data_IF_875636576791
#
_entry.id   IF_875636576791
#
_cell.length_a   1.000
_cell.length_b   1.000
_cell.length_c   1.000
_cell.angle_alpha   90.00
_cell.angle_beta   90.00
_cell.angle_gamma   90.00
#
_symmetry.space_group_name_H-M   'P 1'
#
loop_
_entity.id
_entity.type
_entity.pdbx_description
1 polymer ?
#
# COMPACT_ATOMS: atom_id res chain seq x y z
N UNK A 1 13.84 -21.88 -2.59
CA UNK A 1 12.79 -21.49 -2.92
C UNK A 1 11.51 -22.08 -2.00
N UNK A 2 11.08 -21.20 -1.45
CA UNK A 2 9.33 -21.27 -0.93
C UNK A 2 8.60 -22.10 -1.52
N UNK A 3 7.89 -23.27 -0.76
CA UNK A 3 6.92 -23.85 -1.22
C UNK A 3 5.39 -23.28 -1.25
N UNK A 4 5.12 -23.67 -2.22
CA UNK A 4 3.30 -23.30 -2.98
C UNK A 4 2.27 -23.13 -1.50
N UNK A 5 2.76 -23.45 -0.20
CA UNK A 5 1.70 -23.44 0.33
C UNK A 5 2.50 -22.21 1.69
N UNK A 6 3.89 -22.02 1.40
CA UNK A 6 4.44 -20.82 1.98
C UNK A 6 4.05 -19.37 1.39
N UNK A 7 3.94 -19.94 0.22
CA UNK A 7 3.36 -18.50 -0.80
C UNK A 7 1.96 -18.29 -0.31
N UNK A 8 1.12 -18.98 0.21
CA UNK A 8 0.00 -18.80 0.21
C UNK A 8 -0.69 -18.39 1.54
N UNK A 9 0.35 -19.08 2.72
CA UNK A 9 0.23 -18.66 4.19
C UNK A 9 0.83 -17.33 3.82
N UNK A 10 1.94 -16.84 3.41
CA UNK A 10 1.89 -15.52 3.11
C UNK A 10 1.28 -14.39 2.80
N UNK A 11 -0.02 -14.45 1.77
CA UNK A 11 -0.65 -13.71 1.46
C UNK A 11 -2.02 -14.01 2.59
N UNK A 12 -2.09 -14.83 3.20
CA UNK A 12 -3.09 -14.49 3.98
C UNK A 12 -3.02 -13.90 5.19
N UNK A 13 -1.68 -13.74 5.49
CA UNK A 13 -0.76 -13.13 6.33
C UNK A 13 -0.77 -11.90 6.09
N UNK A 14 -1.19 -11.35 5.15
CA UNK A 14 -1.26 -9.35 4.77
C UNK A 14 -2.74 -8.89 5.08
N UNK A 15 -3.15 -9.56 6.12
CA UNK A 15 -4.63 -9.37 6.83
C UNK A 15 -4.55 -9.21 7.78
N UNK A 16 -5.87 -8.67 8.54
CA UNK A 16 -5.75 -8.97 10.24
C UNK A 16 -5.92 -10.14 10.40
N UNK A 17 -6.23 -10.46 11.67
CA UNK A 17 -6.51 -12.00 12.17
C UNK A 17 -8.11 -12.13 12.00
N UNK A 18 -8.68 -10.91 12.60
CA UNK A 18 -10.20 -10.97 12.75
C UNK A 18 -10.87 -11.08 11.15
N UNK A 19 -10.67 -10.36 10.65
CA UNK A 19 -10.88 -10.55 8.81
C UNK A 19 -11.20 -11.88 8.17
N UNK A 20 -9.59 -12.71 8.66
CA UNK A 20 -9.46 -14.19 8.44
C UNK A 20 -10.68 -15.20 9.20
N UNK A 21 -10.66 -14.91 10.21
CA UNK A 21 -11.37 -15.61 11.16
C UNK A 21 -12.86 -15.62 11.07
N UNK A 22 -13.32 -13.98 10.69
CA UNK A 22 -14.55 -14.27 10.43
C UNK A 22 -15.10 -14.74 8.82
N UNK A 23 -13.95 -14.45 8.08
CA UNK A 23 -14.45 -15.13 6.42
C UNK A 23 -14.13 -16.88 6.41
N UNK A 24 -13.47 -17.35 7.03
CA UNK A 24 -13.02 -18.88 7.36
C UNK A 24 -13.90 -19.34 8.42
N UNK A 25 -14.76 -18.92 9.08
CA UNK A 25 -15.76 -19.31 10.26
C UNK A 25 -14.44 -19.76 11.45
N UNK A 26 -13.14 -19.58 11.67
CA UNK A 26 -12.50 -19.94 12.63
C UNK A 26 -12.18 -19.56 13.92
N UNK A 27 -12.36 -20.55 14.75
CA UNK A 27 -12.15 -20.32 16.02
C UNK A 27 -10.26 -20.19 17.01
N UNK A 28 -9.59 -20.42 15.94
CA UNK A 28 -8.13 -20.83 16.91
C UNK A 28 -7.62 -19.66 16.91
N UNK A 29 -6.08 -19.78 17.58
CA UNK A 29 -5.41 -18.68 17.67
C UNK A 29 -4.46 -18.48 16.74
N UNK A 30 -4.21 -17.16 16.56
CA UNK A 30 -3.25 -16.72 15.36
C UNK A 30 -2.43 -17.24 14.66
N UNK A 31 -1.53 -18.48 15.10
CA UNK A 31 -0.31 -18.54 14.68
C UNK A 31 -0.81 -19.97 14.13
N UNK A 32 -1.55 -20.62 14.64
CA UNK A 32 -2.18 -22.52 14.06
C UNK A 32 -3.81 -21.68 13.38
N UNK A 33 -4.19 -20.58 13.36
CA UNK A 33 -4.86 -19.86 12.36
C UNK A 33 -4.54 -20.47 11.00
N UNK A 34 -3.17 -19.95 10.27
CA UNK A 34 -2.50 -19.86 9.02
C UNK A 34 -2.87 -20.95 9.06
N UNK A 35 -2.29 -22.25 9.31
CA UNK A 35 -1.89 -23.60 8.74
C UNK A 35 -3.48 -24.78 9.30
N UNK A 36 -4.06 -24.24 9.72
CA UNK A 36 -5.71 -24.48 9.56
C UNK A 36 -6.48 -23.82 7.78
N UNK A 37 -6.25 -22.94 7.91
CA UNK A 37 -6.62 -22.14 6.68
C UNK A 37 -5.70 -23.21 5.13
N UNK A 38 -4.63 -23.12 5.15
CA UNK A 38 -4.07 -24.09 3.86
C UNK A 38 -4.45 -25.24 4.10
N UNK A 39 -4.69 -26.24 5.42
CA UNK A 39 -5.11 -27.52 5.24
C UNK A 39 -6.39 -27.46 4.98
N UNK A 40 -7.44 -26.86 5.91
CA UNK A 40 -8.80 -26.79 5.51
C UNK A 40 -9.54 -26.23 4.22
N UNK A 41 -8.71 -25.19 3.36
CA UNK A 41 -9.57 -23.97 2.36
C UNK A 41 -8.38 -24.64 0.83
N UNK A 42 -9.24 -24.50 -0.12
CA UNK A 42 -9.10 -24.87 -1.28
C UNK A 42 -7.78 -23.36 -1.66
N UNK A 43 -7.09 -23.81 -2.42
CA UNK A 43 -6.39 -22.35 -2.79
C UNK A 43 -6.93 -21.71 -3.66
N UNK A 44 -7.80 -21.84 -4.38
CA UNK A 44 -8.93 -20.81 -5.07
C UNK A 44 -9.69 -20.02 -4.04
N UNK A 45 -9.84 -20.69 -3.67
CA UNK A 45 -11.08 -19.72 -2.55
C UNK A 45 -9.75 -18.75 -2.18
N UNK A 46 -9.04 -19.16 -1.13
CA UNK A 46 -8.14 -18.07 -0.73
C UNK A 46 -7.36 -17.25 -1.81
N UNK A 47 -6.96 -17.78 -2.79
CA UNK A 47 -6.61 -16.80 -3.75
C UNK A 47 -8.15 -15.52 -4.49
N UNK A 48 -9.28 -16.26 -4.23
CA UNK A 48 -10.32 -14.96 -4.49
C UNK A 48 -10.60 -14.25 -2.89
N UNK A 49 -10.47 -14.86 -2.11
CA UNK A 49 -10.80 -14.08 -0.62
C UNK A 49 -9.26 -12.71 -0.57
N UNK A 50 -8.20 -13.17 -1.12
CA UNK A 50 -7.27 -11.90 -1.23
C UNK A 50 -7.37 -11.27 -2.27
N UNK A 51 -7.35 -11.49 -3.61
CA UNK A 51 -7.89 -10.93 -4.62
C UNK A 51 -9.33 -9.90 -4.23
N UNK A 52 -10.03 -10.36 -3.46
CA UNK A 52 -11.44 -9.57 -3.61
C UNK A 52 -11.36 -8.09 -2.05
N UNK A 53 -9.93 -9.14 -1.83
CA UNK A 53 -10.06 -7.95 0.18
C UNK A 53 -9.00 -6.92 0.01
N UNK A 54 -8.24 -6.67 -0.46
CA UNK A 54 -6.77 -6.08 -1.01
C UNK A 54 -7.19 -4.81 -0.38
N UNK A 55 -8.09 -4.18 -0.66
CA UNK A 55 -8.47 -3.04 0.57
C UNK A 55 -8.36 -2.73 1.92
N UNK A 56 -8.33 -4.45 2.59
CA UNK A 56 -8.16 -4.44 4.13
C UNK A 56 -6.98 -4.85 4.54
N UNK A 57 -5.77 -4.82 3.34
CA UNK A 57 -4.23 -4.88 3.84
C UNK A 57 -3.94 -3.26 4.29
N UNK A 58 -2.37 -3.57 4.51
CA UNK A 58 -1.65 -2.45 4.38
C UNK A 58 -1.04 -2.38 3.44
N UNK A 59 -1.32 -0.48 2.95
CA UNK A 59 -0.77 -0.77 1.42
C UNK A 59 0.40 0.60 1.62
N UNK A 60 1.15 0.72 0.22
CA UNK A 60 1.93 1.68 -0.49
C UNK A 60 0.65 2.22 -1.79
N UNK A 61 0.78 3.43 -1.75
CA UNK A 61 -0.77 4.14 -2.96
C UNK A 61 0.39 4.79 -3.74
N UNK A 62 0.59 4.90 -5.07
CA UNK A 62 1.65 5.82 -5.76
C UNK A 62 0.10 6.30 -7.12
N UNK A 63 -0.11 7.78 -6.70
CA UNK A 63 -0.53 8.98 -7.42
C UNK A 63 -0.03 9.30 -8.65
N UNK A 64 -0.47 9.34 -9.98
CA UNK A 64 0.15 10.16 -11.29
C UNK A 64 -0.40 10.60 -11.97
N UNK A 65 -0.31 12.08 -12.32
CA UNK A 65 -1.28 12.72 -13.32
C UNK A 65 -0.74 12.19 -14.75
N UNK A 66 -1.89 11.90 -15.58
CA UNK A 66 -1.77 11.54 -16.48
C UNK A 66 -2.00 12.70 -18.05
N UNK A 67 -1.28 12.74 -18.83
CA UNK A 67 -1.61 14.33 -20.15
C UNK A 67 -2.78 14.35 -20.63
N UNK A 68 -3.54 12.94 -20.62
CA UNK A 68 -4.53 13.14 -21.25
C UNK A 68 -5.85 12.12 -21.06
N UNK A 69 -6.81 11.52 -20.83
CA UNK A 69 -7.96 10.87 -20.39
C UNK A 69 -7.55 9.61 -21.05
N UNK A 70 -7.47 8.61 -19.92
CA UNK A 70 -7.10 6.85 -20.37
C UNK A 70 -8.57 6.77 -21.16
N UNK A 71 -8.10 6.49 -22.93
CA UNK A 71 -9.04 5.71 -23.51
C UNK A 71 -9.27 4.10 -22.57
N UNK A 72 -9.74 3.84 -22.14
CA UNK A 72 -10.57 2.20 -21.26
C UNK A 72 -10.39 1.26 -22.41
N UNK A 73 -11.04 1.57 -23.75
CA UNK A 73 -11.19 0.49 -24.84
C UNK A 73 -9.69 0.18 -25.87
N UNK A 74 -8.61 1.19 -24.94
CA UNK A 74 -7.04 0.76 -25.79
C UNK A 74 -6.46 -0.25 -24.64
N UNK A 75 -6.99 -0.55 -23.12
CA UNK A 75 -6.77 -1.87 -22.54
C UNK A 75 -6.82 -2.91 -23.21
N UNK A 76 -5.25 -3.85 -23.12
CA UNK A 76 -5.55 -5.11 -23.60
C UNK A 76 -4.86 -6.05 -22.92
N UNK A 77 -6.00 -6.78 -22.26
CA UNK A 77 -5.30 -7.99 -21.01
C UNK A 77 -4.51 -8.63 -21.39
N UNK A 78 -3.73 -9.21 -22.84
CA UNK A 78 -3.18 -10.12 -23.14
C UNK A 78 -1.23 -9.23 -23.47
N UNK A 79 -1.57 -8.34 -23.02
CA UNK A 79 -0.41 -7.26 -23.81
C UNK A 79 0.19 -6.83 -22.12
N UNK A 80 -0.64 -6.58 -21.34
CA UNK A 80 -0.49 -6.31 -20.03
C UNK A 80 0.73 -6.73 -18.98
N UNK A 81 2.03 -6.13 -18.74
CA UNK A 81 3.09 -6.63 -18.45
C UNK A 81 3.30 -7.81 -17.02
N UNK A 82 1.69 -7.85 -16.98
CA UNK A 82 1.89 -9.04 -15.71
C UNK A 82 0.44 -10.26 -16.15
N UNK A 83 0.14 -11.16 -15.48
CA UNK A 83 -0.98 -11.96 -15.67
C UNK A 83 -2.21 -10.85 -15.16
N UNK A 84 -3.14 -10.41 -15.64
CA UNK A 84 -4.09 -9.89 -15.01
C UNK A 84 -5.20 -10.91 -14.31
N UNK A 85 -5.22 -11.17 -12.75
CA UNK A 85 -5.99 -11.64 -11.94
C UNK A 85 -7.91 -11.05 -12.21
N UNK A 86 -7.57 -9.82 -12.06
CA UNK A 86 -9.56 -9.20 -12.03
C UNK A 86 -9.05 -8.14 -13.07
N UNK A 87 -9.99 -7.95 -13.54
CA UNK A 87 -10.46 -6.68 -14.54
C UNK A 87 -11.86 -6.20 -14.61
N UNK A 88 -12.15 -4.86 -14.32
CA UNK A 88 -13.52 -4.11 -14.54
C UNK A 88 -13.24 -3.04 -14.53
N UNK A 89 -14.07 -2.82 -15.70
CA UNK A 89 -14.65 -0.92 -16.13
C UNK A 89 -15.83 -0.74 -15.56
N UNK A 90 -16.35 0.82 -15.00
CA UNK A 90 -17.06 1.13 -14.55
C UNK A 90 -17.02 2.63 -14.73
N UNK A 91 -18.22 3.33 -14.96
CA UNK A 91 -17.95 4.60 -14.74
C UNK A 91 -16.73 5.71 -15.26
N UNK A 92 -16.42 5.48 -16.21
CA UNK A 92 -14.82 6.14 -16.87
C UNK A 92 -13.66 5.51 -15.92
N UNK A 93 -13.79 4.33 -15.36
CA UNK A 93 -12.73 3.99 -14.54
C UNK A 93 -12.34 2.58 -14.69
N UNK A 94 -10.92 2.34 -14.65
CA UNK A 94 -10.41 1.00 -15.18
C UNK A 94 -9.88 0.83 -14.11
N UNK A 95 -10.05 -0.63 -13.05
CA UNK A 95 -9.69 -1.37 -12.24
C UNK A 95 -8.95 -2.61 -12.62
N UNK A 96 -7.91 -2.81 -11.97
CA UNK A 96 -7.08 -4.32 -13.11
C UNK A 96 -6.42 -4.58 -11.62
N UNK A 97 -6.48 -5.88 -11.50
CA UNK A 97 -5.74 -6.07 -9.83
C UNK A 97 -4.67 -7.69 -10.47
N UNK A 98 -3.94 -7.52 -10.52
CA UNK A 98 -2.05 -8.07 -10.43
C UNK A 98 -1.75 -8.69 -9.22
N UNK A 99 -1.18 -10.01 -9.41
CA UNK A 99 -0.27 -9.95 -8.40
C UNK A 99 1.16 -10.30 -8.31
N UNK A 100 2.34 -9.25 -9.01
CA UNK A 100 3.63 -9.22 -9.15
C UNK A 100 4.26 -10.61 -8.41
N UNK A 101 5.62 -10.62 -8.19
CA UNK A 101 6.22 -11.65 -7.61
C UNK A 101 7.36 -10.72 -7.43
N UNK A 102 7.70 -10.46 -6.16
CA UNK A 102 9.00 -9.92 -5.91
C UNK A 102 10.07 -11.19 -4.68
N UNK A 103 11.40 -10.94 -5.70
CA UNK A 103 12.08 -11.68 -5.22
C UNK A 103 13.32 -11.17 -4.27
N UNK A 104 13.87 -11.88 -3.72
CA UNK A 104 14.63 -11.72 -2.07
C UNK A 104 15.86 -12.80 -3.14
N UNK A 105 16.86 -12.61 -2.85
CA UNK A 105 18.04 -12.90 -2.48
C UNK A 105 18.95 -13.15 -1.24
N UNK A 106 18.81 -14.44 -0.55
CA UNK A 106 19.00 -14.77 0.51
C UNK A 106 20.24 -15.65 0.79
N UNK A 107 21.78 -15.03 1.81
CA UNK A 107 22.25 -15.83 2.41
C UNK A 107 22.62 -16.30 3.57
N UNK A 108 22.42 -17.67 3.55
CA UNK A 108 22.23 -18.52 4.49
C UNK A 108 23.24 -19.27 5.18
N UNK A 109 23.59 -19.19 6.33
CA UNK A 109 24.30 -20.04 7.29
C UNK A 109 24.22 -21.07 7.59
N UNK A 110 25.25 -22.29 7.80
CA UNK A 110 24.73 -23.92 8.31
C UNK A 110 24.26 -24.78 7.22
N UNK A 111 24.87 -24.75 6.19
CA UNK A 111 26.23 -24.63 5.33
C UNK A 111 25.31 -23.33 4.87
N UNK A 112 26.86 -22.89 4.40
CA UNK A 112 26.72 -21.40 3.21
C UNK A 112 26.22 -21.84 2.80
N UNK A 113 24.74 -21.11 1.70
CA UNK A 113 23.89 -21.47 0.48
C UNK A 113 23.59 -19.95 0.33
N UNK A 114 23.67 -19.51 -1.12
CA UNK A 114 22.52 -18.07 -1.68
C UNK A 114 21.23 -18.80 -1.96
N UNK A 115 20.30 -18.54 -2.10
CA UNK A 115 18.75 -18.73 -2.15
C UNK A 115 17.81 -18.41 -2.49
N UNK A 116 16.96 -18.07 -3.48
CA UNK A 116 16.12 -17.11 -3.74
C UNK A 116 14.74 -17.10 -2.90
N UNK A 117 13.52 -16.35 -2.34
CA UNK A 117 12.77 -16.49 -2.34
C UNK A 117 11.73 -15.23 -2.95
N UNK A 118 10.44 -15.93 -3.07
CA UNK A 118 9.64 -15.07 -4.12
C UNK A 118 8.49 -15.02 -3.30
N UNK A 119 8.29 -13.43 -3.20
CA UNK A 119 6.68 -13.81 -2.98
C UNK A 119 5.95 -12.76 -3.95
N UNK A 120 4.23 -13.82 -3.40
CA UNK A 120 3.17 -12.98 -4.28
C UNK A 120 3.46 -11.14 -3.37
N UNK A 121 2.93 -10.47 -4.46
CA UNK A 121 2.87 -9.06 -3.88
C UNK A 121 1.08 -8.46 -4.35
N UNK A 122 -0.17 -8.69 -4.11
CA UNK A 122 -1.37 -7.88 -4.89
C UNK A 122 -1.10 -6.29 -4.65
N UNK A 123 -1.46 -5.98 -5.94
CA UNK A 123 -1.77 -4.66 -7.01
C UNK A 123 -3.12 -4.62 -7.11
N UNK A 124 -3.79 -3.39 -6.60
CA UNK A 124 -4.54 -2.50 -7.70
C UNK A 124 -4.43 -1.64 -8.30
N UNK A 125 -4.51 -1.31 -9.72
CA UNK A 125 -4.35 -0.65 -11.02
C UNK A 125 -5.29 0.11 -10.98
N UNK A 126 -5.95 1.47 -10.92
CA UNK A 126 -6.83 2.35 -10.83
C UNK A 126 -6.78 3.28 -12.08
N UNK A 127 -6.98 3.26 -13.56
CA UNK A 127 -7.26 4.46 -14.14
C UNK A 127 -8.69 5.09 -14.41
N UNK A 128 -8.55 6.63 -14.00
CA UNK A 128 -9.58 7.14 -13.93
C UNK A 128 -9.25 8.55 -14.29
N UNK A 129 -10.16 8.89 -14.83
CA UNK A 129 -9.79 10.49 -15.96
C UNK A 129 -8.64 10.70 -16.34
N UNK A 130 -8.03 11.90 -15.04
CA UNK A 130 -6.32 12.16 -15.84
C UNK A 130 -5.12 11.10 -14.56
N UNK A 131 -6.09 10.24 -14.02
CA UNK A 131 -4.74 9.91 -12.74
C UNK A 131 -5.07 8.08 -12.96
N UNK A 132 -3.07 7.98 -12.69
CA UNK A 132 -3.05 6.74 -12.69
C UNK A 132 -2.99 6.55 -11.09
N UNK A 133 -3.95 5.51 -10.57
CA UNK A 133 -3.32 5.10 -8.83
C UNK A 133 -3.01 3.41 -9.18
N UNK A 134 -1.63 3.72 -8.53
CA UNK A 134 -1.04 1.80 -8.30
C UNK A 134 -0.95 2.05 -6.30
N UNK A 135 -2.16 0.91 -6.17
CA UNK A 135 -2.13 0.20 -4.92
C UNK A 135 -1.50 -0.70 -4.53
N UNK A 136 -0.41 -0.76 -3.73
CA UNK A 136 0.44 -1.98 -3.80
C UNK A 136 0.36 -2.55 -2.13
N UNK A 137 -0.12 -3.78 -1.76
CA UNK A 137 0.22 -4.29 -0.85
C UNK A 137 1.45 -3.88 0.05
N UNK A 138 1.84 -4.00 1.94
CA UNK A 138 3.06 -4.12 2.35
C UNK A 138 3.58 -5.40 2.86
N UNK A 139 4.78 -5.98 1.96
CA UNK A 139 5.49 -6.64 2.16
C UNK A 139 6.27 -6.74 3.32
N UNK A 140 5.70 -7.38 4.76
CA UNK A 140 6.84 -7.61 6.03
C UNK A 140 8.00 -8.72 6.13
N UNK A 141 9.05 -8.15 6.13
CA UNK A 141 10.27 -8.47 6.12
C UNK A 141 10.91 -9.55 6.86
N UNK A 142 10.22 -10.33 7.76
CA UNK A 142 11.02 -11.48 8.43
C UNK A 142 11.35 -12.40 7.47
N UNK A 143 12.20 -12.41 6.59
CA UNK A 143 12.44 -13.73 5.77
C UNK A 143 13.14 -14.66 6.55
N UNK A 144 13.67 -14.25 7.33
CA UNK A 144 13.77 -15.32 8.74
C UNK A 144 13.16 -16.36 8.95
N UNK A 145 12.02 -16.27 8.71
CA UNK A 145 10.76 -17.41 9.13
C UNK A 145 10.66 -18.02 8.59
N UNK A 146 11.21 -17.90 6.85
CA UNK A 146 11.14 -19.04 5.80
C UNK A 146 12.27 -20.39 5.75
N UNK A 147 12.89 -19.81 6.70
CA UNK A 147 13.82 -20.91 6.69
C UNK A 147 13.90 -21.90 8.01
N UNK A 148 14.67 -23.16 8.11
CA UNK A 148 14.97 -23.92 9.56
C UNK A 148 15.43 -23.48 10.15
N UNK A 149 14.97 -23.25 11.51
CA UNK A 149 15.46 -23.03 13.28
C UNK A 149 16.97 -22.78 13.69
N UNK A 150 17.77 -23.59 12.64
CA UNK A 150 19.15 -24.06 12.67
C UNK A 150 20.01 -22.70 11.68
N UNK A 151 19.36 -22.49 10.66
CA UNK A 151 19.52 -21.56 9.17
C UNK A 151 19.67 -19.75 9.67
N UNK A 152 20.75 -19.64 10.23
CA UNK A 152 20.36 -18.27 10.46
C UNK A 152 20.58 -17.36 8.76
N UNK A 153 19.98 -16.77 8.27
CA UNK A 153 20.10 -15.43 7.78
C UNK A 153 21.05 -14.43 7.59
N UNK A 154 21.86 -14.46 6.84
CA UNK A 154 23.11 -13.30 6.88
C UNK A 154 23.23 -12.00 6.23
N UNK A 155 22.57 -12.38 4.99
CA UNK A 155 21.86 -11.04 4.04
C UNK A 155 20.51 -11.47 3.12
N UNK A 156 19.94 -10.54 2.92
CA UNK A 156 19.03 -10.19 2.32
C UNK A 156 19.15 -8.86 1.03
N UNK A 157 19.09 -9.13 0.20
CA UNK A 157 19.15 -8.47 -1.24
C UNK A 157 17.97 -8.50 -2.32
N UNK A 158 16.96 -7.24 -2.02
CA UNK A 158 15.89 -7.49 -3.42
C UNK A 158 16.34 -7.37 -4.62
N UNK A 159 15.64 -8.17 -5.76
CA UNK A 159 16.19 -8.11 -7.18
C UNK A 159 15.22 -7.79 -7.39
N UNK A 160 13.31 -8.26 -7.83
CA UNK A 160 12.38 -7.70 -7.96
C UNK A 160 11.59 -6.93 -7.22
N UNK A 161 11.34 -5.35 -7.29
CA UNK A 161 10.73 -4.61 -5.93
C UNK A 161 9.94 -4.31 -6.71
N UNK A 162 9.14 -3.61 -5.39
CA UNK A 162 7.96 -2.98 -5.92
C UNK A 162 7.92 -1.58 -6.73
N UNK A 163 8.88 -1.17 -6.61
CA UNK A 163 9.20 0.14 -7.85
C UNK A 163 9.33 -0.48 -9.21
N UNK A 164 10.24 -1.75 -9.46
CA UNK A 164 10.50 -2.65 -10.81
C UNK A 164 9.05 -2.58 -11.01
N UNK A 165 7.90 -3.37 -10.27
CA UNK A 165 6.38 -3.67 -10.65
C UNK A 165 5.96 -2.23 -11.17
N UNK A 166 6.06 -1.11 -10.38
CA UNK A 166 4.74 0.32 -10.38
C UNK A 166 6.08 0.52 -11.84
N UNK A 167 7.37 0.38 -12.36
CA UNK A 167 7.76 0.77 -13.51
C UNK A 167 7.22 0.11 -15.22
N UNK A 168 7.03 -1.57 -14.54
CA UNK A 168 6.65 -1.93 -15.90
C UNK A 168 4.95 -1.27 -15.91
N UNK A 169 4.59 -1.60 -14.75
CA UNK A 169 2.94 -0.87 -15.20
C UNK A 169 2.96 0.35 -15.80
N UNK A 170 3.34 1.12 -15.65
CA UNK A 170 3.55 2.47 -16.24
C UNK A 170 4.00 2.37 -17.87
N UNK A 171 5.21 1.49 -17.84
CA UNK A 171 5.99 1.72 -19.49
C UNK A 171 5.00 0.40 -20.24
N UNK A 172 3.85 -0.09 -19.40
CA UNK A 172 3.29 -0.05 -20.48
C UNK A 172 1.74 0.54 -21.08
N UNK A 173 1.83 1.65 -20.49
CA UNK A 173 1.10 2.78 -20.54
C UNK A 173 1.81 4.24 -21.34
N UNK A 174 2.83 3.85 -22.36
CA UNK A 174 3.67 4.74 -22.59
C UNK A 174 3.72 5.64 -23.72
N UNK A 175 2.31 5.61 -24.41
CA UNK A 175 1.58 6.51 -25.01
C UNK A 175 0.63 7.76 -24.18
N UNK A 176 1.29 7.57 -22.47
CA UNK A 176 0.64 8.84 -21.72
C UNK A 176 2.09 9.44 -20.92
N UNK A 177 2.03 10.63 -21.28
CA UNK A 177 2.94 11.59 -20.08
C UNK A 177 2.52 11.14 -18.29
N UNK A 178 3.24 10.16 -17.98
CA UNK A 178 3.28 10.56 -16.41
C UNK A 178 4.05 11.46 -15.63
N UNK A 179 3.55 12.71 -15.44
CA UNK A 179 4.15 13.31 -13.79
C UNK A 179 3.58 12.51 -12.19
N UNK A 180 4.25 12.91 -11.37
CA UNK A 180 4.27 12.91 -9.81
C UNK A 180 2.71 13.77 -9.77
N UNK A 181 1.64 13.10 -8.90
CA UNK A 181 0.67 14.11 -8.60
C UNK A 181 1.12 15.05 -7.35
N UNK A 182 1.24 15.58 -6.88
CA UNK A 182 0.84 16.75 -5.55
C UNK A 182 -0.21 17.01 -5.31
N UNK A 183 0.15 16.16 -4.10
CA UNK A 183 -0.80 16.02 -3.14
C UNK A 183 -1.09 17.15 -2.14
N UNK A 184 -0.08 18.20 -2.59
CA UNK A 184 -0.32 19.16 -1.11
C UNK A 184 -1.80 19.86 -1.11
N UNK A 185 -2.52 19.97 -1.98
CA UNK A 185 -3.30 21.06 -1.80
C UNK A 185 -4.59 20.15 -1.05
N UNK A 186 -4.88 18.94 -1.68
CA UNK A 186 -6.40 17.64 -1.29
C UNK A 186 -5.61 18.04 0.56
N UNK A 187 -4.50 17.56 0.88
CA UNK A 187 -4.08 17.06 2.61
C UNK A 187 -4.17 18.15 3.37
N UNK A 188 -3.81 19.56 2.70
CA UNK A 188 -4.23 20.38 3.16
C UNK A 188 -5.22 20.81 3.37
N UNK A 189 -6.33 21.15 2.06
CA UNK A 189 -7.48 20.98 2.40
C UNK A 189 -8.19 20.31 3.24
N UNK A 190 -8.20 19.00 3.66
CA UNK A 190 -8.53 17.91 4.90
C UNK A 190 -8.35 18.55 6.28
N UNK A 191 -6.82 18.95 6.33
CA UNK A 191 -6.13 19.59 7.34
C UNK A 191 -6.70 20.39 7.97
N UNK A 192 -7.37 21.27 6.90
CA UNK A 192 -7.92 23.17 7.49
C UNK A 192 -9.17 22.64 7.69
N UNK A 193 -10.17 21.69 7.86
CA UNK A 193 -11.82 21.34 7.90
C UNK A 193 -11.88 20.48 8.75
N UNK A 194 -10.01 20.31 9.90
CA UNK A 194 -10.44 19.06 11.05
C UNK A 194 -10.63 18.21 10.48
N UNK A 195 -10.63 17.78 9.39
CA UNK A 195 -10.68 16.10 9.03
C UNK A 195 -9.82 15.52 9.51
N UNK A 196 -8.58 15.70 9.43
CA UNK A 196 -6.57 15.14 9.57
C UNK A 196 -5.88 16.01 10.70
N UNK A 197 -5.35 15.68 11.21
CA UNK A 197 -4.36 16.65 12.17
C UNK A 197 -2.87 15.53 12.00
N UNK A 198 -1.64 16.47 12.64
CA UNK A 198 -0.46 15.68 11.74
C UNK A 198 0.29 15.14 13.79
N UNK A 199 0.61 13.71 13.06
CA UNK A 199 1.55 13.19 14.58
C UNK A 199 2.72 14.19 14.38
N UNK A 200 3.30 13.77 12.94
CA UNK A 200 4.80 14.12 12.70
C UNK A 200 4.81 14.82 11.22
N UNK A 201 5.61 15.46 11.32
CA UNK A 201 5.62 16.70 9.80
C UNK A 201 6.76 17.07 9.59
N UNK A 202 7.17 17.36 8.31
CA UNK A 202 8.37 17.63 7.82
C UNK A 202 8.34 18.60 7.10
N UNK A 203 9.04 19.37 6.50
CA UNK A 203 9.04 20.61 5.39
C UNK A 203 10.19 21.59 5.37
N UNK A 204 10.20 22.25 4.25
CA UNK A 204 11.23 23.01 3.92
C UNK A 204 11.29 23.92 4.66
N UNK A 205 12.23 25.29 5.10
CA UNK A 205 11.89 26.65 5.13
C UNK A 205 13.50 27.33 4.17
N UNK A 206 12.90 28.11 4.02
CA UNK A 206 13.77 29.00 2.99
C UNK A 206 15.68 28.50 2.78
N UNK A 207 16.04 27.98 4.22
CA UNK A 207 17.40 27.59 4.32
C UNK A 207 17.19 26.65 5.11
N UNK A 208 16.55 25.66 5.49
CA UNK A 208 16.95 24.52 6.04
C UNK A 208 15.64 23.18 6.47
N UNK A 209 15.63 22.62 6.80
CA UNK A 209 14.34 21.14 6.63
C UNK A 209 14.14 20.82 8.54
N UNK A 210 12.54 21.18 8.73
CA UNK A 210 12.04 21.16 10.15
C UNK A 210 11.65 19.82 10.32
N UNK A 211 11.33 19.36 11.48
CA UNK A 211 10.75 18.21 11.92
C UNK A 211 10.60 18.46 12.79
N UNK A 212 8.95 18.16 13.23
CA UNK A 212 7.75 17.88 14.34
C UNK A 212 7.70 16.22 14.63
N UNK A 213 7.47 16.38 15.71
CA UNK A 213 6.62 14.54 16.02
C UNK A 213 6.45 15.26 17.42
N UNK A 214 5.06 14.66 17.84
CA UNK A 214 4.26 14.62 18.84
C UNK A 214 3.73 13.02 19.73
N UNK A 215 3.80 13.49 20.53
CA UNK A 215 3.38 12.20 21.27
C UNK A 215 1.57 11.87 20.94
N UNK A 216 1.16 10.58 20.85
CA UNK A 216 0.35 9.64 20.38
C UNK A 216 -1.51 10.45 20.54
N UNK A 217 -0.92 11.19 22.05
CA UNK A 217 -2.38 12.12 22.57
C UNK A 217 -2.32 13.44 21.82
N UNK A 218 -1.60 14.01 21.49
CA UNK A 218 -1.57 14.94 20.89
C UNK A 218 -0.82 15.41 19.23
N UNK A 219 -1.52 16.36 18.75
CA UNK A 219 -1.35 16.41 17.33
C UNK A 219 -1.06 18.36 17.17
N UNK A 220 -0.37 18.28 15.99
CA UNK A 220 0.37 19.53 15.64
C UNK A 220 -0.51 21.19 15.40
N UNK A 221 -1.32 20.91 15.01
CA UNK A 221 -2.39 21.81 14.76
C UNK A 221 -3.07 22.63 16.23
N UNK A 222 -3.44 21.46 17.31
CA UNK A 222 -3.63 22.21 18.95
C UNK A 222 -2.84 22.63 19.38
N UNK A 223 -1.46 21.90 19.59
CA UNK A 223 -0.35 22.17 20.44
C UNK A 223 0.67 23.38 19.98
N UNK A 224 0.41 23.77 18.46
CA UNK A 224 1.31 24.58 17.54
C UNK A 224 1.04 25.17 16.22
N UNK A 225 -0.21 25.93 17.16
CA UNK A 225 -1.17 27.04 16.35
C UNK A 225 -0.07 28.01 14.92
N UNK A 226 0.89 28.11 15.43
CA UNK A 226 1.78 29.34 14.66
C UNK A 226 2.57 28.46 13.62
N UNK A 227 2.94 27.29 14.40
CA UNK A 227 3.62 26.24 13.20
C UNK A 227 3.28 26.00 12.00
N UNK A 228 1.52 25.61 12.49
CA UNK A 228 0.66 24.95 11.40
C UNK A 228 0.49 26.37 10.37
N UNK A 229 0.03 27.47 10.54
CA UNK A 229 0.06 28.49 9.99
C UNK A 229 0.81 29.14 9.25
N UNK A 230 2.36 28.23 9.42
CA UNK A 230 3.75 28.72 8.91
C UNK A 230 3.61 27.38 7.60
N UNK A 231 3.60 25.99 8.33
CA UNK A 231 3.34 24.57 7.58
C UNK A 231 2.31 25.14 6.15
N UNK A 232 1.05 25.71 6.65
CA UNK A 232 -0.04 25.68 4.77
C UNK A 232 0.53 26.51 4.39
N UNK A 233 1.90 27.11 4.18
CA UNK A 233 2.29 28.25 3.20
C UNK A 233 3.27 27.72 2.84
N UNK A 234 3.68 26.44 2.93
CA UNK A 234 4.98 25.29 2.77
C UNK A 234 4.64 24.78 2.21
N UNK A 235 5.15 23.55 1.19
CA UNK A 235 5.13 22.42 0.43
C UNK A 235 5.38 21.30 1.65
N UNK A 236 4.36 20.55 1.91
CA UNK A 236 4.94 19.17 2.63
C UNK A 236 5.77 18.20 2.14
N UNK A 237 6.36 17.49 3.12
CA UNK A 237 7.15 16.46 2.71
C UNK A 237 6.96 15.59 3.35
N UNK A 238 7.31 14.11 3.40
CA UNK A 238 6.62 13.25 4.49
C UNK A 238 6.10 13.70 5.90
N UNK A 239 4.97 13.16 5.72
CA UNK A 239 3.61 13.67 7.19
C UNK A 239 3.33 12.35 7.28
N UNK A 240 2.73 12.12 8.86
CA UNK A 240 2.29 10.99 9.09
C UNK A 240 1.03 12.17 9.78
N UNK A 241 -0.60 11.86 9.73
CA UNK A 241 -1.71 12.57 9.56
C UNK A 241 -2.83 11.21 10.51
N UNK A 242 -3.19 11.71 11.55
CA UNK A 242 -4.17 11.19 12.29
C UNK A 242 -5.49 11.62 11.69
N UNK A 243 -6.55 11.01 11.90
CA UNK A 243 -7.97 11.20 11.22
C UNK A 243 -8.26 11.55 12.78
N UNK A 244 -8.85 12.26 12.92
CA UNK A 244 -9.77 12.95 14.59
C UNK A 244 -10.85 12.30 14.80
N UNK A 245 -11.83 11.94 13.17
CA UNK A 245 -13.05 11.55 13.93
C UNK A 245 -12.90 10.23 14.45
N UNK A 246 -13.51 9.77 15.54
CA UNK A 246 -13.68 8.17 15.79
C UNK A 246 -14.70 7.55 15.01
N UNK A 247 -14.78 7.29 13.90
CA UNK A 247 -15.39 6.50 12.90
C UNK A 247 -15.05 5.66 11.90
N UNK A 248 -15.60 5.10 10.91
CA UNK A 248 -15.50 4.06 10.50
C UNK A 248 -15.12 4.49 8.85
N UNK A 249 -14.68 5.82 8.54
CA UNK A 249 -15.07 6.52 7.07
C UNK A 249 -13.08 6.50 6.99
N UNK A 250 -12.24 6.82 7.46
CA UNK A 250 -10.65 6.88 7.42
C UNK A 250 -10.32 6.36 7.85
N UNK A 251 -9.12 5.79 7.53
CA UNK A 251 -7.65 4.74 8.35
C UNK A 251 -7.46 5.65 9.98
N UNK A 252 -7.10 5.35 10.86
CA UNK A 252 -6.76 6.21 12.12
C UNK A 252 -5.29 6.64 11.75
N UNK A 253 -4.53 6.40 11.10
CA UNK A 253 -3.48 7.19 10.38
C UNK A 253 -2.69 6.99 9.00
N UNK A 254 -2.32 7.87 8.30
CA UNK A 254 -1.62 7.11 7.23
C UNK A 254 -0.50 8.17 6.98
N UNK A 255 0.10 7.82 6.30
CA UNK A 255 1.62 8.88 5.61
C UNK A 255 1.35 9.08 4.39
N UNK A 256 1.90 10.72 3.88
CA UNK A 256 1.63 11.07 2.94
C UNK A 256 3.37 11.72 2.56
N UNK A 257 3.80 11.42 1.00
CA UNK A 257 5.20 11.78 0.81
C UNK A 257 4.47 12.58 -0.62
N UNK A 258 4.09 14.20 -0.67
CA UNK A 258 3.51 14.70 -1.57
C UNK A 258 4.21 15.28 -2.75
N UNK A 259 5.67 15.24 -2.15
CA UNK A 259 6.52 15.09 -3.36
C UNK A 259 6.96 14.10 -4.45
N UNK A 260 6.34 12.76 -3.98
CA UNK A 260 7.04 11.23 -4.84
C UNK A 260 4.78 11.00 -4.90
N UNK A 261 3.73 11.38 -4.73
CA UNK A 261 3.15 11.14 -5.35
C UNK A 261 2.88 10.13 -4.54
N UNK A 262 2.79 10.07 -2.84
CA UNK A 262 3.25 8.73 -2.13
C UNK A 262 2.03 9.09 -0.95
N UNK A 263 1.36 7.89 -0.89
CA UNK A 263 0.59 7.47 0.23
C UNK A 263 0.74 6.44 0.76
N UNK A 264 0.86 6.24 2.14
CA UNK A 264 1.15 4.87 2.97
C UNK A 264 -0.12 4.61 3.98
N UNK A 265 -0.45 3.51 4.02
CA UNK A 265 -1.56 3.20 5.40
C UNK A 265 -1.18 1.88 5.71
N UNK A 266 0.17 1.83 6.65
CA UNK A 266 0.99 0.66 7.54
C UNK A 266 0.08 0.52 8.49
N UNK A 267 -1.55 1.04 8.47
CA UNK A 267 -2.38 -0.09 9.57
C UNK A 267 -3.45 -0.80 9.03
N UNK A 268 -3.59 -1.58 9.81
CA UNK A 268 -4.83 -2.68 8.60
C UNK A 268 -6.86 -1.77 8.63
N UNK A 269 -7.12 -1.33 7.73
CA UNK A 269 -8.46 -0.91 7.61
C UNK A 269 -9.29 -1.52 8.23
N UNK A 270 -10.31 -1.02 8.70
CA UNK A 270 -11.36 -1.45 9.15
C UNK A 270 -12.62 -1.97 8.57
N UNK A 271 -12.49 -1.26 7.21
CA UNK A 271 -13.11 -2.08 6.11
C UNK A 271 -12.50 -1.71 4.51
N UNK A 272 -13.83 -2.00 3.70
CA UNK A 272 -12.77 -2.00 2.47
C UNK A 272 -12.78 -0.38 1.92
N UNK A 273 -13.44 0.38 2.38
CA UNK A 273 -14.06 1.92 1.56
C UNK A 273 -12.64 2.73 2.77
N UNK A 274 -11.69 2.54 3.46
CA UNK A 274 -11.21 3.42 4.36
C UNK A 274 -9.80 4.07 3.14
N UNK A 275 -8.89 3.10 2.70
CA UNK A 275 -8.41 3.54 1.84
C UNK A 275 -8.63 4.62 0.63
N UNK A 276 -10.06 3.72 0.09
CA UNK A 276 -10.75 4.54 -0.88
C UNK A 276 -10.89 6.23 -0.85
N UNK A 277 -11.79 5.88 0.57
CA UNK A 277 -11.88 7.43 0.80
C UNK A 277 -11.39 8.55 1.54
N UNK A 278 -9.43 8.00 1.76
CA UNK A 278 -8.49 8.89 1.70
C UNK A 278 -8.18 9.37 0.51
N UNK A 279 -7.91 8.20 -0.31
CA UNK A 279 -7.41 8.47 -1.66
C UNK A 279 -8.67 9.89 -2.52
N UNK A 280 -9.86 9.48 -2.53
CA UNK A 280 -10.85 10.59 -2.85
C UNK A 280 -11.01 11.70 -2.61
N UNK A 281 -11.05 11.89 -0.64
CA UNK A 281 -10.89 12.90 0.15
C UNK A 281 -9.71 13.80 -0.38
N UNK A 282 -8.49 13.62 -0.60
CA UNK A 282 -7.18 14.38 -0.84
C UNK A 282 -7.57 14.41 -2.63
N UNK A 283 -7.95 13.36 -3.62
CA UNK A 283 -8.10 14.26 -4.79
C UNK A 283 -9.45 14.63 -5.39
N UNK A 284 -10.79 15.03 -4.43
CA UNK A 284 -11.30 15.94 -4.58
C UNK A 284 -11.08 17.77 -4.64
N UNK A 285 -10.09 17.63 -3.79
CA UNK A 285 -9.60 19.04 -3.96
C UNK A 285 -8.55 19.13 -4.45
N UNK A 286 -7.83 18.05 -5.31
CA UNK A 286 -6.23 18.50 -5.51
C UNK A 286 -6.36 19.53 -6.87
#
# INVERSE_FOLDING_TARGET
MNTSQDLLKRLIKLFPVKVLKEEFNLTSTSDSLYDEIIQNINESLIKDFVYSNINLTKQHIYIYDIDKTFNINSFKRESFPFPVIKSSSAANELTIVISPIVDFSVVLSNPYEETNIQFHQPFIIRLKEKKLIIQSTILEKKIGAYFESNRKVLDVVKVNDELESILKVMGYFLDYSFNICDLNKGVKHMWEKDTIDSKYVKWKKNRSTTTESMDEDYTLKSQYPDVYKSLMKSPLNKTIFKYLLNDELLPEHFTIDPSNGELSVPIFPKNQNQIRNVIDGILSQN
#
